data_IF_501614528935
#
_entry.id   IF_501614528935
#
_cell.length_a   1.000
_cell.length_b   1.000
_cell.length_c   1.000
_cell.angle_alpha   90.00
_cell.angle_beta   90.00
_cell.angle_gamma   90.00
#
_symmetry.space_group_name_H-M   'P 1'
#
loop_
_entity.id
_entity.type
_entity.pdbx_description
1 polymer ?
#
# COMPACT_ATOMS: atom_id res chain seq x y z
N UNK A 1 3.24 21.99 -14.29
CA UNK A 1 3.68 21.65 -14.45
C UNK A 1 3.53 20.18 -13.28
N UNK A 2 2.58 19.11 -13.62
CA UNK A 2 2.24 18.15 -12.31
C UNK A 2 3.77 17.47 -12.18
N UNK A 3 4.03 17.48 -10.85
CA UNK A 3 5.29 16.10 -10.86
C UNK A 3 4.98 15.20 -10.41
N UNK A 4 5.23 13.93 -11.21
CA UNK A 4 5.34 12.75 -10.56
C UNK A 4 6.56 12.20 -9.22
N UNK A 5 5.96 11.28 -8.54
CA UNK A 5 6.99 10.87 -7.64
C UNK A 5 6.45 9.75 -7.61
N UNK A 6 7.38 8.48 -7.30
CA UNK A 6 7.67 6.97 -6.96
C UNK A 6 6.45 6.83 -6.02
N UNK A 7 5.76 6.19 -5.61
CA UNK A 7 5.64 5.50 -4.50
C UNK A 7 5.36 4.23 -4.17
N UNK A 8 5.56 3.45 -5.09
CA UNK A 8 6.13 1.89 -4.86
C UNK A 8 6.13 1.30 -6.35
N UNK A 9 7.00 0.19 -6.29
CA UNK A 9 7.38 -0.12 -7.01
C UNK A 9 7.42 -2.02 -6.74
N UNK A 10 7.43 -3.03 -8.29
CA UNK A 10 7.79 -4.74 -8.10
C UNK A 10 8.34 -4.76 -9.35
N UNK A 11 9.60 -5.12 -8.88
CA UNK A 11 10.69 -5.40 -9.87
C UNK A 11 11.30 -6.77 -9.67
N UNK A 12 11.29 -7.05 -11.15
CA UNK A 12 11.50 -8.78 -11.30
C UNK A 12 13.30 -8.91 -11.68
N UNK A 13 13.93 -9.10 -10.81
CA UNK A 13 15.72 -9.18 -10.62
C UNK A 13 15.93 -10.71 -10.81
N UNK A 14 17.08 -10.99 -11.54
CA UNK A 14 17.73 -12.08 -11.70
C UNK A 14 18.52 -12.30 -10.20
N UNK A 15 18.65 -13.82 -9.15
CA UNK A 15 19.60 -13.58 -8.60
C UNK A 15 21.07 -13.95 -8.79
N UNK A 16 21.13 -14.20 -9.79
CA UNK A 16 22.64 -14.27 -10.25
C UNK A 16 23.45 -13.52 -10.92
N UNK A 17 22.62 -11.80 -10.59
CA UNK A 17 23.45 -10.83 -10.90
C UNK A 17 23.60 -9.88 -9.78
N UNK A 18 24.83 -8.83 -9.35
CA UNK A 18 24.96 -7.97 -8.66
C UNK A 18 23.65 -7.05 -8.54
N UNK A 19 22.65 -6.94 -9.35
CA UNK A 19 21.28 -6.13 -8.68
C UNK A 19 20.67 -6.00 -7.14
N UNK A 20 20.79 -7.11 -6.45
CA UNK A 20 20.23 -7.32 -5.27
C UNK A 20 21.57 -6.79 -4.35
N UNK A 21 22.53 -7.00 -4.48
CA UNK A 21 23.76 -6.16 -3.98
C UNK A 21 23.64 -4.46 -4.03
N UNK A 22 23.37 -4.10 -5.20
CA UNK A 22 23.26 -2.76 -5.50
C UNK A 22 22.00 -2.15 -5.19
N UNK A 23 20.86 -3.34 -4.81
CA UNK A 23 19.76 -2.61 -4.47
C UNK A 23 19.79 -2.38 -2.57
N UNK A 24 20.82 -3.59 -2.50
CA UNK A 24 20.43 -3.13 -1.32
C UNK A 24 22.22 -3.43 -0.40
N UNK A 25 22.74 -2.36 -0.60
CA UNK A 25 24.09 -1.96 -0.47
C UNK A 25 24.63 -2.41 0.96
N UNK A 26 25.56 -3.25 0.92
CA UNK A 26 25.92 -3.58 2.54
C UNK A 26 26.61 -2.53 3.56
N UNK A 27 26.28 -2.39 4.61
CA UNK A 27 25.83 -3.29 5.36
C UNK A 27 24.05 -3.81 5.29
N UNK A 28 23.59 -4.66 4.18
CA UNK A 28 22.32 -4.80 4.36
C UNK A 28 21.92 -6.13 4.90
N UNK A 29 20.53 -6.45 5.44
CA UNK A 29 19.96 -7.27 6.19
C UNK A 29 18.98 -7.76 5.38
N UNK A 30 18.96 -8.96 5.19
CA UNK A 30 16.94 -9.38 4.62
C UNK A 30 16.46 -9.79 6.32
N UNK A 31 15.73 -9.35 6.64
CA UNK A 31 15.03 -10.14 7.63
C UNK A 31 13.87 -11.14 7.25
N UNK A 32 14.23 -12.37 8.20
CA UNK A 32 13.54 -13.70 7.06
C UNK A 32 11.97 -13.50 7.83
N UNK A 33 10.90 -13.39 6.64
CA UNK A 33 9.89 -14.19 7.49
C UNK A 33 9.00 -15.33 6.97
N UNK A 34 8.59 -15.97 8.25
CA UNK A 34 7.99 -17.41 8.05
C UNK A 34 6.80 -17.40 7.58
N UNK A 35 6.15 -16.74 7.66
CA UNK A 35 4.52 -16.26 6.77
C UNK A 35 4.50 -15.91 5.81
N UNK A 36 4.12 -16.93 5.24
CA UNK A 36 3.38 -17.23 3.65
C UNK A 36 1.90 -16.18 3.51
N UNK A 37 1.67 -15.57 4.36
CA UNK A 37 0.25 -14.75 4.35
C UNK A 37 0.13 -13.06 4.15
N UNK A 38 1.74 -12.48 4.14
CA UNK A 38 1.71 -11.41 2.91
C UNK A 38 1.47 -11.69 1.58
N UNK A 39 0.92 -11.61 0.95
CA UNK A 39 0.70 -11.74 -0.82
C UNK A 39 0.48 -9.89 -0.69
N UNK A 40 1.46 -9.72 -2.05
CA UNK A 40 1.88 -8.18 -2.52
C UNK A 40 1.00 -8.41 -3.81
N UNK A 41 0.11 -7.22 -3.76
CA UNK A 41 -0.52 -6.80 -5.14
C UNK A 41 -0.17 -7.09 -6.14
N UNK A 42 0.54 -8.01 -6.87
CA UNK A 42 0.86 -8.17 -8.15
C UNK A 42 0.01 -8.71 -9.08
N UNK A 43 0.76 -8.73 -10.65
CA UNK A 43 0.40 -9.47 -11.77
C UNK A 43 0.44 -10.58 -12.03
N UNK A 44 -0.36 -11.58 -12.43
CA UNK A 44 0.36 -12.49 -12.84
C UNK A 44 1.40 -13.21 -13.43
N UNK A 45 2.17 -13.62 -13.19
CA UNK A 45 2.18 -15.19 -12.13
C UNK A 45 2.76 -14.88 -10.53
N UNK A 46 3.18 -13.48 -10.71
CA UNK A 46 3.74 -12.90 -9.60
C UNK A 46 2.83 -12.91 -8.20
N UNK A 47 1.65 -12.46 -8.81
CA UNK A 47 0.69 -12.19 -7.74
C UNK A 47 0.83 -13.66 -6.74
N UNK A 48 1.47 -15.31 -7.36
CA UNK A 48 1.53 -16.13 -6.52
C UNK A 48 2.51 -16.23 -5.28
N UNK A 49 3.68 -15.73 -6.37
CA UNK A 49 5.02 -15.53 -5.18
C UNK A 49 4.85 -15.46 -3.92
N UNK A 50 5.63 -15.84 -3.23
CA UNK A 50 5.51 -15.53 -1.75
C UNK A 50 6.77 -15.03 -1.00
N UNK A 51 6.28 -14.74 -0.39
CA UNK A 51 7.79 -13.19 0.54
C UNK A 51 8.76 -14.34 2.12
N UNK A 52 9.75 -14.40 1.28
CA UNK A 52 10.79 -14.52 2.31
C UNK A 52 11.54 -14.30 3.26
N UNK A 53 11.61 -12.94 3.23
CA UNK A 53 11.32 -11.49 3.92
C UNK A 53 11.60 -10.22 3.66
N UNK A 54 12.03 -8.91 4.21
CA UNK A 54 12.47 -7.66 3.73
C UNK A 54 13.77 -7.39 4.12
N UNK A 55 13.67 -6.20 3.59
CA UNK A 55 15.20 -5.51 3.12
C UNK A 55 14.94 -3.91 3.03
N UNK A 56 14.95 -3.17 4.36
CA UNK A 56 14.60 -1.61 4.13
C UNK A 56 13.27 -1.00 3.66
N UNK A 57 12.02 -1.70 4.13
CA UNK A 57 10.96 -1.48 3.91
C UNK A 57 10.53 -2.21 2.40
N UNK A 58 11.44 -2.60 1.88
CA UNK A 58 11.35 -3.77 0.22
C UNK A 58 10.91 -5.25 0.96
N UNK A 59 9.59 -5.80 0.31
CA UNK A 59 10.14 -7.44 0.27
C UNK A 59 10.05 -7.77 -0.65
N UNK A 60 11.16 -9.12 -0.48
CA UNK A 60 11.45 -9.98 -1.47
C UNK A 60 10.50 -11.38 -1.41
N UNK A 61 10.22 -11.61 -2.55
CA UNK A 61 9.73 -12.63 -3.11
C UNK A 61 9.88 -13.84 -4.23
N UNK A 62 9.40 -14.69 -4.27
CA UNK A 62 10.27 -16.26 -4.51
C UNK A 62 8.49 -16.61 -4.92
N UNK A 63 9.01 -17.63 -5.98
CA UNK A 63 8.25 -18.40 -6.64
C UNK A 63 8.24 -19.49 -5.71
N UNK A 64 6.69 -20.10 -5.07
CA UNK A 64 6.71 -20.85 -4.46
C UNK A 64 7.15 -22.50 -4.36
N UNK A 65 7.42 -22.65 -5.40
CA UNK A 65 8.62 -24.22 -5.45
C UNK A 65 9.89 -23.95 -5.30
N UNK A 66 10.41 -22.81 -5.04
CA UNK A 66 11.67 -22.50 -4.53
C UNK A 66 12.14 -22.13 -2.97
N UNK A 67 11.09 -22.01 -2.15
CA UNK A 67 10.40 -21.69 -0.90
C UNK A 67 11.37 -22.63 -0.03
N UNK A 68 10.95 -23.97 0.04
CA UNK A 68 11.30 -25.08 0.95
C UNK A 68 12.90 -24.68 0.94
N UNK A 69 13.47 -25.34 -0.35
CA UNK A 69 14.47 -25.27 -0.83
C UNK A 69 15.70 -24.31 0.16
N UNK A 70 15.10 -22.93 -0.14
CA UNK A 70 15.68 -21.77 0.00
C UNK A 70 16.25 -21.95 2.26
N UNK A 71 14.85 -22.55 2.73
CA UNK A 71 15.30 -22.61 4.14
C UNK A 71 15.80 -23.32 5.04
N UNK A 72 15.80 -24.77 3.38
CA UNK A 72 16.97 -25.75 4.06
C UNK A 72 18.43 -25.43 3.84
N UNK A 73 18.33 -24.89 2.80
CA UNK A 73 20.11 -24.07 2.71
C UNK A 73 20.56 -23.24 3.53
N UNK A 74 19.29 -22.31 4.10
CA UNK A 74 19.93 -21.40 5.48
C UNK A 74 20.02 -22.14 6.72
N UNK A 75 19.24 -23.35 6.99
CA UNK A 75 19.71 -24.09 8.14
C UNK A 75 20.84 -24.91 8.31
N UNK A 76 21.51 -25.44 6.56
CA UNK A 76 22.68 -26.27 6.30
C UNK A 76 23.71 -24.99 6.54
N UNK A 77 23.41 -23.91 6.15
CA UNK A 77 24.48 -22.99 6.07
C UNK A 77 25.60 -22.30 7.71
N UNK A 78 26.35 -22.42 7.59
CA UNK A 78 27.71 -22.79 8.72
C UNK A 78 27.54 -21.33 9.16
N UNK A 79 27.27 -20.13 8.82
CA UNK A 79 26.74 -18.98 9.45
C UNK A 79 25.62 -18.86 9.76
N UNK A 80 24.39 -19.50 9.46
CA UNK A 80 23.13 -19.12 10.50
C UNK A 80 22.81 -19.92 11.72
N UNK A 81 23.75 -19.10 12.95
CA UNK A 81 23.57 -19.39 14.29
C UNK A 81 21.82 -18.74 14.57
N UNK A 82 21.47 -19.82 14.91
CA UNK A 82 19.94 -20.38 15.63
C UNK A 82 18.48 -19.52 14.40
N UNK A 83 18.66 -20.52 13.86
CA UNK A 83 17.65 -20.87 13.29
C UNK A 83 16.69 -21.79 14.12
N UNK A 84 16.01 -20.98 14.83
CA UNK A 84 14.72 -22.44 15.70
C UNK A 84 13.60 -22.33 14.46
N UNK A 85 13.19 -23.63 14.38
CA UNK A 85 12.02 -23.92 13.58
C UNK A 85 10.57 -23.89 14.16
N UNK A 86 10.51 -23.56 15.69
CA UNK A 86 9.70 -23.15 16.29
C UNK A 86 8.70 -22.03 15.93
N UNK A 87 7.22 -22.78 16.02
CA UNK A 87 6.40 -21.85 15.32
C UNK A 87 5.94 -20.71 16.54
N UNK A 88 6.68 -20.35 17.43
CA UNK A 88 6.72 -18.91 18.43
C UNK A 88 7.29 -18.16 17.53
N UNK A 89 6.98 -16.75 18.34
CA UNK A 89 7.73 -15.66 17.36
C UNK A 89 9.10 -16.03 17.85
N UNK A 90 9.59 -16.46 17.31
CA UNK A 90 11.14 -16.57 17.73
C UNK A 90 11.95 -15.07 17.23
N UNK A 91 13.04 -14.82 17.96
CA UNK A 91 13.51 -13.82 17.82
C UNK A 91 13.94 -13.58 16.08
N UNK A 92 13.97 -12.09 15.43
CA UNK A 92 13.97 -11.86 14.15
C UNK A 92 14.95 -12.50 12.94
N UNK A 93 14.82 -13.43 12.73
CA UNK A 93 16.25 -13.65 12.17
C UNK A 93 16.72 -13.41 10.83
N UNK A 94 18.04 -12.41 11.13
CA UNK A 94 18.49 -11.87 9.78
C UNK A 94 19.27 -12.35 8.99
N UNK A 95 19.50 -12.72 7.70
CA UNK A 95 20.91 -12.47 6.65
C UNK A 95 21.53 -11.94 6.15
N UNK A 96 22.73 -11.65 6.15
CA UNK A 96 23.41 -10.86 5.02
C UNK A 96 22.86 -11.07 3.51
N UNK A 97 22.87 -9.52 2.95
CA UNK A 97 22.48 -10.06 1.88
C UNK A 97 23.01 -10.71 0.60
N UNK A 98 24.49 -11.18 0.70
CA UNK A 98 25.24 -11.48 0.05
C UNK A 98 24.97 -12.72 0.30
N UNK A 99 24.87 -13.62 1.44
CA UNK A 99 24.28 -14.94 1.90
C UNK A 99 22.97 -15.66 0.99
N UNK A 100 22.14 -14.35 0.96
CA UNK A 100 20.90 -14.63 0.69
C UNK A 100 21.08 -15.30 -1.12
N UNK A 101 21.85 -14.18 -1.83
CA UNK A 101 22.36 -14.33 -3.00
C UNK A 101 22.89 -15.49 -3.32
N UNK A 102 24.16 -16.07 -2.72
CA UNK A 102 24.64 -16.87 -2.50
C UNK A 102 23.70 -18.02 -2.66
N UNK A 103 23.30 -18.01 -1.82
CA UNK A 103 21.98 -19.50 -1.19
C UNK A 103 20.46 -19.26 -2.20
N UNK A 104 20.66 -18.60 -3.10
CA UNK A 104 19.74 -18.41 -4.30
C UNK A 104 20.28 -19.33 -5.49
N UNK A 105 21.34 -18.54 -5.51
CA UNK A 105 22.33 -19.13 -6.57
C UNK A 105 22.39 -21.07 -6.46
N UNK A 106 22.76 -21.37 -5.34
CA UNK A 106 22.87 -22.64 -5.07
C UNK A 106 22.18 -23.24 -5.50
N UNK A 107 20.36 -22.63 -4.64
CA UNK A 107 18.99 -23.86 -4.84
C UNK A 107 19.05 -23.78 -6.45
N UNK A 108 19.70 -22.53 -7.66
CA UNK A 108 19.31 -22.42 -8.72
C UNK A 108 17.94 -21.80 -9.01
N UNK A 109 18.15 -20.95 -8.15
CA UNK A 109 16.76 -19.39 -8.36
C UNK A 109 16.88 -18.78 -9.66
N UNK A 110 16.11 -18.53 -10.34
CA UNK A 110 16.45 -17.44 -11.33
C UNK A 110 15.63 -16.00 -11.71
N UNK A 111 14.69 -15.75 -10.94
CA UNK A 111 14.17 -14.52 -10.66
C UNK A 111 13.54 -14.68 -9.19
N UNK A 112 13.95 -13.47 -8.48
CA UNK A 112 13.15 -12.72 -8.24
C UNK A 112 12.39 -11.45 -8.05
N UNK A 113 11.40 -11.48 -6.69
CA UNK A 113 10.49 -10.06 -7.00
C UNK A 113 10.52 -9.32 -5.46
N UNK A 114 11.21 -8.05 -6.05
CA UNK A 114 11.26 -6.88 -4.92
C UNK A 114 10.71 -6.19 -4.92
N UNK A 115 9.61 -5.54 -4.20
CA UNK A 115 8.65 -5.06 -4.00
C UNK A 115 8.68 -4.26 -3.08
N UNK A 116 7.69 -2.66 -3.00
CA UNK A 116 7.88 -1.64 -2.04
C UNK A 116 6.51 -1.07 -2.17
N UNK A 117 6.07 -0.76 -1.04
CA UNK A 117 4.82 0.07 -1.35
C UNK A 117 4.58 1.65 -0.68
N UNK A 118 6.09 1.64 -0.07
CA UNK A 118 6.55 3.00 0.35
C UNK A 118 7.22 3.73 -0.96
N UNK A 119 7.21 5.31 -0.68
CA UNK A 119 8.28 5.90 -1.27
C UNK A 119 9.63 5.59 -1.52
N UNK A 120 10.36 5.05 -2.36
CA UNK A 120 11.68 4.53 -2.24
C UNK A 120 12.29 5.62 -1.40
N UNK A 121 13.27 5.53 -0.73
CA UNK A 121 14.83 6.40 -0.39
C UNK A 121 15.10 6.26 -1.38
N UNK A 122 15.92 7.61 -1.57
CA UNK A 122 16.59 7.28 -2.94
C UNK A 122 17.35 6.78 -3.50
N UNK A 123 18.24 5.61 -2.65
CA UNK A 123 18.77 4.85 -3.48
C UNK A 123 18.15 3.17 -3.84
N UNK A 124 17.13 3.24 -3.93
CA UNK A 124 16.10 2.09 -4.97
C UNK A 124 15.93 2.66 -6.38
N UNK A 125 16.29 3.79 -6.67
CA UNK A 125 15.63 4.24 -7.72
C UNK A 125 17.48 4.12 -8.66
N UNK A 126 18.29 3.86 -8.17
CA UNK A 126 19.41 3.26 -9.39
C UNK A 126 19.44 1.81 -9.46
N UNK A 127 18.33 1.51 -10.12
CA UNK A 127 18.26 0.37 -10.63
C UNK A 127 18.24 0.23 -12.38
N UNK A 128 19.85 -0.22 -12.99
CA UNK A 128 20.28 -0.06 -13.92
C UNK A 128 20.09 -1.89 -14.10
N UNK A 129 18.70 -2.94 -14.02
CA UNK A 129 19.11 -3.99 -14.62
C UNK A 129 18.43 -4.22 -15.54
N UNK A 130 18.94 -3.54 -16.75
CA UNK A 130 17.83 -3.27 -18.35
C UNK A 130 18.47 -4.48 -18.76
N UNK A 131 19.05 -5.20 -18.73
CA UNK A 131 18.89 -6.73 -19.04
C UNK A 131 18.28 -7.86 -18.39
N UNK A 132 17.79 -7.48 -17.35
CA UNK A 132 16.68 -8.74 -17.03
C UNK A 132 15.66 -9.05 -18.07
N UNK A 133 15.75 -10.84 -19.02
CA UNK A 133 14.49 -10.53 -19.27
C UNK A 133 13.20 -10.42 -19.28
N UNK A 134 12.72 -10.69 -17.99
CA UNK A 134 11.69 -10.33 -17.34
C UNK A 134 10.87 -8.71 -17.07
N UNK A 135 12.20 -7.88 -17.11
CA UNK A 135 11.94 -6.37 -17.13
C UNK A 135 10.54 -5.60 -17.20
N UNK A 136 10.05 -6.63 -18.45
CA UNK A 136 8.66 -6.18 -18.86
C UNK A 136 7.54 -6.03 -18.44
N UNK A 137 7.48 -6.46 -17.33
CA UNK A 137 6.61 -7.22 -16.43
C UNK A 137 6.92 -6.71 -14.69
N UNK A 138 8.04 -5.43 -14.90
CA UNK A 138 8.07 -4.32 -13.73
C UNK A 138 6.87 -3.65 -13.42
N UNK A 139 6.54 -3.51 -12.25
CA UNK A 139 4.86 -2.49 -11.85
C UNK A 139 5.82 -1.27 -11.46
N UNK A 140 5.18 0.12 -11.49
CA UNK A 140 5.63 1.21 -10.77
C UNK A 140 4.53 1.84 -10.73
N UNK A 141 4.21 2.31 -9.35
CA UNK A 141 3.07 2.92 -9.05
C UNK A 141 3.61 4.70 -8.69
N UNK A 142 3.20 5.40 -9.81
CA UNK A 142 3.28 6.61 -9.68
C UNK A 142 2.30 7.40 -8.78
N UNK A 143 2.77 8.27 -8.35
CA UNK A 143 1.87 9.64 -7.14
C UNK A 143 1.89 10.88 -8.14
N UNK A 144 0.84 11.42 -8.33
CA UNK A 144 0.75 13.15 -8.62
C UNK A 144 -0.52 13.67 -7.70
N UNK A 145 0.26 14.60 -6.74
CA UNK A 145 -0.57 15.37 -6.17
C UNK A 145 -1.84 16.50 -7.01
N UNK A 146 -3.04 16.66 -6.81
CA UNK A 146 -3.35 17.84 -7.78
C UNK A 146 -4.29 18.68 -6.34
N UNK A 147 -4.03 19.71 -6.79
CA UNK A 147 -4.32 20.67 -5.79
C UNK A 147 -5.59 20.82 -5.95
N UNK A 148 -6.66 20.88 -4.88
CA UNK A 148 -7.92 21.21 -4.77
C UNK A 148 -8.56 21.87 -3.48
N UNK A 149 -9.99 22.37 -4.46
CA UNK A 149 -10.37 23.23 -2.94
C UNK A 149 -10.55 22.26 -1.99
N UNK A 150 -11.05 22.55 -0.28
CA UNK A 150 -11.22 21.91 0.53
C UNK A 150 -10.82 20.56 0.43
N UNK A 151 -11.20 19.50 1.46
CA UNK A 151 -10.98 17.82 1.58
C UNK A 151 -11.75 17.17 0.37
N UNK A 152 -11.02 16.81 -0.64
CA UNK A 152 -11.83 15.90 -1.81
C UNK A 152 -11.90 14.74 -1.93
N UNK A 153 -13.02 13.98 -1.77
CA UNK A 153 -14.29 12.91 -1.42
C UNK A 153 -14.26 12.76 -2.90
N UNK A 154 -14.51 11.25 -3.76
CA UNK A 154 -14.94 10.77 -5.02
C UNK A 154 -15.96 9.86 -4.71
N UNK A 155 -17.04 9.40 -5.72
CA UNK A 155 -17.62 8.51 -5.75
C UNK A 155 -17.73 8.16 -7.50
N UNK A 156 -17.70 6.68 -7.76
CA UNK A 156 -18.08 6.30 -8.89
C UNK A 156 -19.44 6.36 -9.35
N UNK A 157 -19.98 6.84 -10.44
CA UNK A 157 -21.52 6.95 -10.59
C UNK A 157 -21.87 5.40 -10.91
N UNK A 158 -21.34 4.43 -11.12
CA UNK A 158 -21.61 3.22 -10.89
C UNK A 158 -20.66 2.56 -10.10
N UNK A 159 -21.28 1.47 -9.60
CA UNK A 159 -20.89 0.35 -8.79
C UNK A 159 -20.58 -0.78 -9.81
N UNK A 160 -20.01 -1.18 -10.77
CA UNK A 160 -19.74 -1.67 -11.76
C UNK A 160 -18.32 -2.81 -11.51
N UNK A 161 -18.21 -3.07 -10.35
CA UNK A 161 -17.11 -3.57 -10.33
C UNK A 161 -15.40 -3.29 -10.71
N UNK A 162 -15.39 -2.43 -11.99
CA UNK A 162 -14.32 -1.41 -12.35
C UNK A 162 -13.77 -0.82 -11.69
N UNK A 163 -14.96 0.31 -11.21
CA UNK A 163 -15.10 1.64 -10.24
C UNK A 163 -15.31 0.85 -8.50
N UNK A 164 -14.56 1.40 -7.63
CA UNK A 164 -14.94 0.82 -6.36
C UNK A 164 -15.09 2.34 -5.40
N UNK A 165 -15.94 2.38 -5.17
CA UNK A 165 -15.80 3.40 -4.11
C UNK A 165 -15.80 2.51 -3.04
N UNK A 166 -15.19 3.80 -1.90
CA UNK A 166 -14.86 3.34 -0.59
C UNK A 166 -14.84 4.43 0.08
N UNK A 167 -16.07 4.76 0.93
CA UNK A 167 -16.15 5.91 1.63
C UNK A 167 -15.57 5.74 2.74
N UNK A 168 -15.51 7.04 2.77
CA UNK A 168 -14.78 7.82 4.22
C UNK A 168 -15.50 8.92 5.18
N UNK A 169 -15.40 9.06 6.28
CA UNK A 169 -15.51 10.35 7.10
C UNK A 169 -17.53 10.35 7.35
N UNK A 170 -18.03 9.02 7.01
CA UNK A 170 -19.10 8.56 7.37
C UNK A 170 -20.33 9.69 7.39
N UNK A 171 -21.00 9.92 8.18
CA UNK A 171 -21.95 10.96 7.75
C UNK A 171 -21.44 11.98 7.29
N UNK A 172 -20.65 12.91 7.38
CA UNK A 172 -19.99 13.44 6.73
C UNK A 172 -19.47 13.62 5.32
N UNK A 173 -18.94 12.23 4.54
CA UNK A 173 -19.01 11.82 3.76
C UNK A 173 -19.97 11.28 2.79
N UNK A 174 -21.17 11.21 3.23
CA UNK A 174 -21.93 10.92 2.82
C UNK A 174 -22.05 9.77 1.70
N UNK A 175 -21.31 8.69 1.59
CA UNK A 175 -20.63 8.07 0.77
C UNK A 175 -19.85 7.98 -0.26
N UNK A 176 -19.86 8.78 -0.41
CA UNK A 176 -18.02 9.51 -1.14
C UNK A 176 -16.60 9.15 -0.02
N UNK A 177 -15.92 9.12 -1.22
CA UNK A 177 -14.38 8.86 -0.07
C UNK A 177 -13.55 8.71 -1.00
N UNK A 178 -12.46 7.15 -1.36
CA UNK A 178 -11.52 6.92 -2.06
C UNK A 178 -12.18 6.15 -3.37
N UNK A 179 -11.35 6.37 -4.01
CA UNK A 179 -11.85 5.29 -5.52
C UNK A 179 -11.08 4.77 -6.12
N UNK A 180 -11.35 3.24 -6.55
CA UNK A 180 -10.43 2.49 -6.69
C UNK A 180 -10.80 1.93 -8.33
N UNK A 181 -10.13 2.27 -9.39
CA UNK A 181 -10.47 2.20 -10.91
C UNK A 181 -9.47 0.99 -11.72
N UNK A 182 -9.80 -0.73 -11.39
CA UNK A 182 -9.54 -1.44 -12.92
C UNK A 182 -9.26 -1.04 -13.76
N UNK A 183 -8.76 -1.25 -14.90
CA UNK A 183 -8.70 -0.32 -15.99
C UNK A 183 -8.59 -1.95 -16.93
N UNK A 184 -9.27 -2.16 -17.71
CA UNK A 184 -8.77 -3.19 -18.73
C UNK A 184 -7.68 -3.08 -19.67
N UNK A 185 -7.07 -3.93 -20.05
CA UNK A 185 -5.78 -4.27 -20.53
C UNK A 185 -5.62 -3.15 -22.01
N UNK A 186 -4.78 -2.18 -21.22
CA UNK A 186 -4.40 -1.16 -22.05
C UNK A 186 -2.98 -0.94 -22.65
N UNK A 187 -2.99 -0.76 -23.72
CA UNK A 187 -1.64 -0.79 -24.34
C UNK A 187 -0.58 -0.07 -24.15
N UNK A 188 -0.99 1.04 -23.45
CA UNK A 188 0.08 1.64 -22.47
C UNK A 188 0.55 0.89 -21.04
N UNK A 189 -0.18 -0.03 -20.77
CA UNK A 189 0.19 -1.17 -19.49
C UNK A 189 -0.16 -0.31 -18.59
N UNK A 190 -1.03 0.86 -18.31
CA UNK A 190 -1.64 1.29 -17.40
C UNK A 190 -2.76 0.35 -16.88
N UNK A 191 -2.83 0.13 -15.83
CA UNK A 191 -3.95 -1.26 -15.21
C UNK A 191 -5.04 -0.72 -13.94
N UNK A 192 -4.52 0.15 -13.83
CA UNK A 192 -5.27 0.84 -11.89
C UNK A 192 -4.78 2.45 -11.71
N UNK A 193 -6.00 2.47 -11.20
CA UNK A 193 -5.88 4.02 -10.48
C UNK A 193 -6.24 3.94 -9.49
N UNK A 194 -5.63 4.64 -8.09
CA UNK A 194 -6.57 4.85 -6.84
C UNK A 194 -6.42 6.44 -6.68
N UNK A 195 -7.36 7.06 -6.48
CA UNK A 195 -7.66 8.16 -5.89
C UNK A 195 -8.28 8.50 -4.54
N UNK A 196 -7.60 9.23 -3.88
CA UNK A 196 -7.45 9.55 -2.41
C UNK A 196 -6.83 11.06 -1.83
N UNK A 197 -7.57 11.47 -0.51
CA UNK A 197 -6.99 12.43 -0.33
C UNK A 197 -5.93 12.06 0.62
N UNK A 198 -4.92 13.57 0.21
CA UNK A 198 -3.83 13.32 0.40
C UNK A 198 -3.01 13.23 2.12
N UNK A 199 -4.38 13.97 2.76
CA UNK A 199 -4.85 13.87 4.35
C UNK A 199 -4.32 12.13 5.10
N UNK A 200 -4.68 11.59 4.28
CA UNK A 200 -4.69 10.21 4.62
C UNK A 200 -3.41 9.58 4.95
N UNK A 201 -2.54 10.10 3.50
CA UNK A 201 -1.56 9.57 3.53
C UNK A 201 -0.64 10.16 4.39
N UNK A 202 -0.59 11.68 4.89
CA UNK A 202 -0.03 11.89 6.25
C UNK A 202 -0.50 11.16 7.49
N UNK A 203 -1.93 11.03 7.41
CA UNK A 203 -2.40 10.58 8.74
C UNK A 203 -1.79 9.13 8.97
N UNK A 204 -1.50 8.13 7.59
CA UNK A 204 -0.58 6.80 8.08
C UNK A 204 0.30 7.25 8.25
N UNK A 205 0.97 8.24 7.38
CA UNK A 205 3.12 8.32 7.76
C UNK A 205 3.19 8.88 9.43
N UNK A 206 1.81 9.49 9.68
CA UNK A 206 2.26 10.24 11.47
C UNK A 206 1.69 9.22 12.55
N UNK A 207 0.94 8.30 12.10
CA UNK A 207 0.31 7.62 12.98
C UNK A 207 0.81 5.86 12.72
N UNK A 208 1.14 5.14 11.04
CA UNK A 208 1.66 3.72 11.08
C UNK A 208 2.83 3.23 12.77
N UNK A 209 3.40 4.33 13.22
CA UNK A 209 3.61 3.75 14.42
C UNK A 209 3.18 3.24 15.56
N UNK A 210 1.61 3.18 15.18
CA UNK A 210 0.03 2.79 16.17
C UNK A 210 -0.48 1.68 16.05
N UNK A 211 -0.75 1.03 14.59
CA UNK A 211 -1.45 0.01 14.21
C UNK A 211 -1.24 -1.21 14.23
N UNK A 212 0.42 -1.84 14.79
CA UNK A 212 1.09 -2.53 15.67
C UNK A 212 0.91 -3.07 16.91
N UNK A 213 0.17 -2.10 17.73
CA UNK A 213 -0.23 -2.25 19.00
C UNK A 213 -1.52 -2.36 18.89
N UNK A 214 -2.12 -2.51 18.28
CA UNK A 214 -3.88 -2.72 18.95
C UNK A 214 -4.39 -3.82 19.42
N UNK A 215 -4.29 -4.69 18.80
CA UNK A 215 -4.07 -5.96 19.33
C UNK A 215 -4.29 -6.48 20.59
N UNK A 216 -3.50 -5.85 21.27
CA UNK A 216 -2.99 -6.48 22.93
C UNK A 216 -3.51 -5.24 23.78
N UNK A 217 -4.15 -4.31 23.20
CA UNK A 217 -4.97 -3.68 23.96
C UNK A 217 -6.44 -4.01 24.54
N UNK A 218 -6.36 -3.78 25.59
CA UNK A 218 -8.19 -3.68 26.50
C UNK A 218 -8.52 -2.66 25.75
N UNK A 219 -10.40 -3.16 25.71
CA UNK A 219 -11.38 -2.42 24.98
C UNK A 219 -11.25 -0.72 25.05
N UNK A 220 -11.31 -0.45 26.11
CA UNK A 220 -11.88 0.88 27.11
C UNK A 220 -9.75 1.55 26.55
N UNK A 221 -8.89 1.10 26.74
CA UNK A 221 -7.59 1.65 26.25
C UNK A 221 -7.66 1.82 24.41
N UNK A 222 -8.02 1.01 23.85
CA UNK A 222 -8.38 1.42 22.38
C UNK A 222 -8.99 2.27 22.08
N UNK A 223 -10.28 2.75 22.82
CA UNK A 223 -11.01 4.17 22.74
C UNK A 223 -10.17 4.94 22.93
N UNK A 224 -10.27 5.15 23.91
CA UNK A 224 -8.88 6.15 24.47
C UNK A 224 -8.14 6.64 23.57
N UNK A 225 -7.45 5.61 22.98
CA UNK A 225 -6.54 5.84 21.67
C UNK A 225 -7.02 6.23 20.46
N UNK A 226 -7.70 6.23 20.18
CA UNK A 226 -8.70 6.53 18.72
C UNK A 226 -8.79 7.72 19.60
N UNK A 227 -9.46 8.25 20.70
CA UNK A 227 -9.51 10.07 20.86
C UNK A 227 -8.46 10.57 20.91
N UNK A 228 -7.34 9.97 21.42
CA UNK A 228 -5.92 10.63 21.29
C UNK A 228 -6.08 11.00 20.05
N UNK A 229 -5.76 9.61 19.07
CA UNK A 229 -5.70 10.34 17.71
C UNK A 229 -6.43 11.24 16.86
N UNK A 230 -7.78 11.24 17.12
CA UNK A 230 -8.77 12.31 16.33
C UNK A 230 -8.10 13.46 16.78
N UNK A 231 -8.00 13.62 17.86
CA UNK A 231 -7.51 14.99 18.67
C UNK A 231 -6.49 15.97 18.28
N UNK A 232 -5.33 14.60 18.30
CA UNK A 232 -4.09 14.91 17.57
C UNK A 232 -4.13 15.00 16.31
N UNK A 233 -4.51 14.64 14.99
CA UNK A 233 -5.17 14.76 14.12
C UNK A 233 -6.33 16.19 13.66
N UNK A 234 -6.72 16.35 14.25
CA UNK A 234 -7.58 17.99 14.23
C UNK A 234 -6.78 18.91 14.52
N UNK A 235 -5.65 18.68 15.32
CA UNK A 235 -4.64 19.33 15.47
C UNK A 235 -3.55 20.18 14.62
N UNK A 236 -3.20 18.66 13.94
CA UNK A 236 -2.00 18.71 12.70
C UNK A 236 -2.81 19.28 11.45
N UNK A 237 -4.28 19.06 11.48
CA UNK A 237 -5.27 19.53 10.40
C UNK A 237 -5.60 20.89 10.33
N UNK A 238 -5.89 21.60 11.87
CA UNK A 238 -6.07 22.91 11.94
C UNK A 238 -5.03 23.96 11.64
N UNK A 239 -3.64 23.33 11.97
CA UNK A 239 -2.89 24.06 11.44
C UNK A 239 -2.46 24.55 9.75
N UNK A 240 -3.30 23.29 9.50
CA UNK A 240 -3.36 23.91 7.68
C UNK A 240 -4.74 24.56 7.68
N UNK A 241 -5.45 24.67 8.28
CA UNK A 241 -6.38 25.11 7.87
C UNK A 241 -6.66 26.74 7.21
N UNK A 242 -5.38 27.35 7.25
CA UNK A 242 -4.97 28.71 6.34
C UNK A 242 -5.58 28.73 5.22
N UNK A 243 -5.19 27.18 4.88
CA UNK A 243 -4.98 27.01 3.26
C UNK A 243 -6.01 26.62 2.89
N UNK A 244 -7.15 27.26 2.07
CA UNK A 244 -8.19 26.86 1.01
C UNK A 244 -8.09 25.67 0.40
N UNK A 245 -6.57 25.28 -0.20
CA UNK A 245 -6.39 24.13 -1.16
C UNK A 245 -5.35 22.99 -0.19
N UNK A 246 -6.82 22.17 -0.65
CA UNK A 246 -5.92 20.64 0.06
C UNK A 246 -5.19 19.95 -1.25
N UNK A 247 -4.61 18.61 -1.21
CA UNK A 247 -4.48 17.85 -2.28
C UNK A 247 -5.35 16.51 -2.43
N UNK A 248 -5.40 16.13 -3.93
CA UNK A 248 -5.65 14.86 -3.60
C UNK A 248 -4.76 13.90 -4.23
N UNK A 249 -4.55 12.66 -4.11
CA UNK A 249 -3.54 11.98 -4.34
C UNK A 249 -4.07 11.25 -5.43
N UNK A 250 -3.41 10.56 -6.35
CA UNK A 250 -3.83 10.27 -7.76
C UNK A 250 -2.55 9.42 -7.78
N UNK A 251 -2.81 7.94 -7.31
CA UNK A 251 -1.79 6.49 -7.81
C UNK A 251 -2.23 6.29 -8.85
N UNK A 252 -1.21 5.78 -9.63
CA UNK A 252 -1.36 4.86 -10.78
C UNK A 252 -0.07 3.68 -10.91
N UNK A 253 -0.98 3.13 -11.25
CA UNK A 253 -0.19 1.85 -11.31
C UNK A 253 -0.33 1.34 -12.75
N UNK A 254 1.05 1.30 -13.30
CA UNK A 254 1.97 0.76 -14.88
C UNK A 254 2.69 -0.04 -14.50
N UNK A 255 2.63 -1.16 -15.85
CA UNK A 255 3.48 -2.17 -16.13
C UNK A 255 4.88 -1.57 -17.49
N UNK A 256 5.75 -1.34 -16.53
CA UNK A 256 7.25 -0.76 -17.76
C UNK A 256 8.01 -1.10 -17.77
N UNK A 257 8.97 -1.60 -18.37
CA UNK A 257 10.46 -1.60 -18.09
C UNK A 257 11.04 -0.82 -17.56
N UNK A 258 11.14 0.20 -17.36
CA UNK A 258 11.88 1.81 -16.87
C UNK A 258 11.20 2.16 -16.42
N UNK A 259 11.05 3.16 -15.62
CA UNK A 259 10.85 4.48 -14.55
C UNK A 259 10.22 5.60 -15.32
N UNK A 260 11.19 6.13 -16.62
CA UNK A 260 11.41 7.00 -17.23
C UNK A 260 9.90 6.68 -18.13
N UNK A 261 10.07 5.70 -18.90
CA UNK A 261 8.74 5.16 -19.82
C UNK A 261 7.51 4.75 -19.18
N UNK A 262 7.31 4.27 -17.51
CA UNK A 262 6.63 4.51 -16.62
C UNK A 262 6.30 6.16 -16.47
N UNK A 263 6.85 7.16 -16.57
CA UNK A 263 6.34 8.39 -16.34
C UNK A 263 5.98 9.30 -17.71
N UNK A 264 6.68 8.61 -19.11
CA UNK A 264 5.95 9.19 -20.13
C UNK A 264 4.81 8.37 -20.48
N UNK A 265 4.57 7.21 -20.34
CA UNK A 265 3.13 6.82 -20.24
C UNK A 265 2.17 7.23 -19.53
N UNK A 266 2.17 7.71 -17.97
CA UNK A 266 1.32 8.56 -17.60
C UNK A 266 1.14 9.72 -17.92
N UNK A 267 2.08 10.77 -18.29
CA UNK A 267 2.27 11.98 -19.13
C UNK A 267 1.12 12.22 -20.33
N UNK A 268 1.28 10.78 -21.08
CA UNK A 268 0.71 10.43 -22.00
C UNK A 268 -1.03 10.13 -22.19
N UNK A 269 -1.47 9.35 -20.88
CA UNK A 269 -2.67 8.96 -20.55
C UNK A 269 -3.88 9.97 -20.13
N UNK A 270 -3.57 11.28 -20.16
CA UNK A 270 -4.61 12.26 -20.12
C UNK A 270 -4.99 11.41 -18.51
N UNK A 271 -4.55 11.11 -17.71
CA UNK A 271 -5.01 11.03 -16.15
C UNK A 271 -4.54 12.32 -15.57
N UNK A 272 -3.52 13.21 -15.68
CA UNK A 272 -3.08 14.01 -15.00
C UNK A 272 -4.00 15.84 -15.14
N UNK A 273 -4.90 15.44 -16.19
CA UNK A 273 -6.15 16.28 -16.12
C UNK A 273 -7.07 16.36 -15.33
N UNK A 274 -7.13 16.41 -14.40
CA UNK A 274 -8.36 16.19 -13.03
C UNK A 274 -9.76 16.37 -13.74
N UNK A 275 -10.16 17.50 -14.43
CA UNK A 275 -11.60 17.61 -15.40
C UNK A 275 -11.87 16.35 -16.28
N UNK A 276 -10.84 16.53 -17.54
CA UNK A 276 -10.80 14.49 -17.84
C UNK A 276 -11.05 13.83 -17.40
N UNK A 277 -10.81 13.60 -15.67
CA UNK A 277 -10.48 12.46 -15.39
C UNK A 277 -11.71 12.50 -14.57
N UNK A 278 -12.26 13.17 -14.25
CA UNK A 278 -13.89 13.19 -13.78
C UNK A 278 -14.81 12.87 -14.28
N UNK A 279 -14.58 13.52 -15.36
CA UNK A 279 -15.46 12.70 -16.81
C UNK A 279 -15.61 11.83 -17.05
N UNK A 280 -14.22 11.16 -16.81
CA UNK A 280 -14.41 9.45 -17.51
C UNK A 280 -13.71 9.76 -18.70
N UNK A 281 -13.28 10.72 -19.18
CA UNK A 281 -12.50 10.67 -20.61
C UNK A 281 -11.30 9.75 -20.64
N UNK A 282 -10.30 9.64 -19.62
CA UNK A 282 -9.53 8.80 -19.30
C UNK A 282 -9.65 7.22 -19.36
N UNK A 283 -10.71 6.98 -18.28
CA UNK A 283 -10.99 5.59 -17.80
C UNK A 283 -12.08 5.25 -18.29
N UNK A 284 -13.05 5.71 -18.78
CA UNK A 284 -14.33 5.31 -18.99
C UNK A 284 -15.87 5.48 -18.12
N UNK A 285 -14.98 5.75 -17.09
CA UNK A 285 -16.09 6.02 -15.82
C UNK A 285 -15.91 7.69 -15.14
N UNK A 286 -17.03 8.11 -15.35
CA UNK A 286 -17.57 9.16 -14.88
C UNK A 286 -17.21 8.95 -13.44
N UNK A 287 -16.62 10.36 -12.29
CA UNK A 287 -16.77 10.52 -10.91
C UNK A 287 -17.15 12.08 -10.70
N UNK A 288 -18.34 11.05 -9.34
CA UNK A 288 -18.54 12.48 -8.84
C UNK A 288 -17.57 13.17 -7.96
N UNK A 289 -17.78 14.33 -7.74
CA UNK A 289 -16.18 14.85 -6.86
C UNK A 289 -17.69 15.47 -5.39
N UNK A 290 -17.32 15.38 -4.33
CA UNK A 290 -17.48 16.33 -2.97
C UNK A 290 -16.48 16.25 -2.27
N UNK A 291 -16.53 18.46 -2.05
CA UNK A 291 -15.16 19.30 -1.25
C UNK A 291 -16.06 19.12 0.14
N UNK A 292 -15.35 19.08 1.34
CA UNK A 292 -15.09 19.07 2.34
C UNK A 292 -14.88 20.23 2.93
N UNK A 293 -15.29 20.96 3.73
CA UNK A 293 -14.50 22.02 4.67
C UNK A 293 -13.80 21.91 5.80
N UNK A 294 -12.84 21.65 5.50
CA UNK A 294 -11.19 21.88 6.71
C UNK A 294 -11.97 22.04 7.99
N UNK A 295 -12.70 22.93 8.33
CA UNK A 295 -13.41 23.11 9.89
C UNK A 295 -14.53 22.28 10.01
N UNK A 296 -15.78 21.38 9.12
CA UNK A 296 -16.19 20.83 9.00
C UNK A 296 -15.71 19.75 9.34
N UNK A 297 -14.59 18.61 8.88
CA UNK A 297 -13.29 17.48 8.75
C UNK A 297 -12.80 18.09 10.79
N UNK A 298 -12.67 18.97 10.85
CA UNK A 298 -11.65 19.20 12.65
C UNK A 298 -12.86 18.96 13.55
N UNK A 299 -14.17 19.46 13.19
CA UNK A 299 -15.36 19.43 14.06
C UNK A 299 -15.48 17.96 14.18
N UNK A 300 -15.56 17.23 12.86
CA UNK A 300 -16.31 15.84 12.83
C UNK A 300 -14.85 14.96 13.67
N UNK A 301 -13.95 15.41 13.75
CA UNK A 301 -12.51 14.74 14.58
C UNK A 301 -12.64 14.78 15.97
N UNK A 302 -13.34 16.59 16.12
CA UNK A 302 -13.73 16.99 17.61
C UNK A 302 -14.71 15.81 18.11
N UNK A 303 -15.57 15.46 17.52
CA UNK A 303 -16.85 14.79 17.86
C UNK A 303 -16.92 13.34 17.92
N UNK A 304 -16.01 12.77 16.91
CA UNK A 304 -15.48 11.71 16.93
C UNK A 304 -14.68 11.33 18.45
N UNK A 305 -13.39 12.42 18.65
CA UNK A 305 -12.80 12.23 19.68
C UNK A 305 -13.70 12.01 20.75
N UNK A 306 -15.03 12.93 21.11
CA UNK A 306 -15.86 13.28 22.14
C UNK A 306 -16.72 11.75 22.12
N UNK A 307 -17.35 11.28 21.55
CA UNK A 307 -17.58 9.98 21.11
C UNK A 307 -16.90 8.09 21.63
N UNK A 308 -15.55 8.60 21.40
CA UNK A 308 -14.91 7.84 22.00
C UNK A 308 -14.45 7.96 23.09
N UNK A 309 -14.40 8.76 24.01
CA UNK A 309 -14.44 9.23 25.15
C UNK A 309 -15.65 8.70 26.07
N UNK A 310 -16.83 9.10 25.55
CA UNK A 310 -18.11 9.09 26.28
C UNK A 310 -18.12 7.49 26.05
N UNK A 311 -17.78 6.66 25.24
CA UNK A 311 -17.54 4.99 24.79
C UNK A 311 -16.79 4.33 25.70
N UNK A 312 -15.54 4.98 25.90
CA UNK A 312 -14.32 4.60 27.05
C UNK A 312 -14.97 4.24 28.42
N UNK A 313 -15.56 5.23 28.65
CA UNK A 313 -16.22 5.58 29.79
C UNK A 313 -17.35 5.10 30.06
N UNK A 314 -18.30 4.70 29.26
CA UNK A 314 -19.42 3.77 29.50
C UNK A 314 -18.79 2.10 29.74
N UNK A 315 -18.18 1.82 29.09
CA UNK A 315 -17.76 0.60 28.28
C UNK A 315 -17.04 -0.21 29.70
N UNK A 316 -17.84 -1.01 30.65
CA UNK A 316 -17.01 -1.96 31.47
C UNK A 316 -16.32 -2.94 30.91
N UNK A 317 -15.38 -3.84 31.58
CA UNK A 317 -13.95 -4.09 31.08
C UNK A 317 -13.99 -5.27 30.76
N UNK A 318 -15.05 -5.65 30.11
CA UNK A 318 -14.97 -7.33 29.62
C UNK A 318 -15.97 -7.26 28.15
N UNK A 319 -16.07 -5.79 27.52
CA UNK A 319 -16.41 -5.85 25.86
C UNK A 319 -15.60 -5.58 25.25
N UNK A 320 -14.61 -6.40 24.96
CA UNK A 320 -13.38 -6.39 23.83
C UNK A 320 -14.04 -6.22 21.99
N UNK A 321 -15.22 -6.95 22.19
CA UNK A 321 -15.14 -7.58 20.66
C UNK A 321 -16.23 -6.15 20.29
N UNK A 322 -17.12 -5.26 20.91
CA UNK A 322 -17.77 -4.26 20.79
C UNK A 322 -17.17 -2.87 20.72
N UNK A 323 -15.67 -2.97 21.54
CA UNK A 323 -14.79 -2.03 21.72
C UNK A 323 -14.05 -2.01 20.39
N UNK A 324 -13.34 -3.02 19.54
CA UNK A 324 -13.15 -3.23 18.53
C UNK A 324 -14.22 -2.50 17.37
N UNK A 325 -15.34 -3.60 17.21
CA UNK A 325 -16.43 -2.38 16.32
C UNK A 325 -16.90 -1.07 16.21
N UNK A 326 -16.27 -0.49 17.49
CA UNK A 326 -16.76 1.02 17.94
C UNK A 326 -15.30 1.57 17.61
N UNK A 327 -14.08 1.10 17.84
CA UNK A 327 -13.03 1.55 17.39
C UNK A 327 -12.48 1.96 15.89
N UNK A 328 -13.17 0.67 15.17
CA UNK A 328 -12.90 0.38 13.42
C UNK A 328 -14.23 1.47 12.97
N UNK A 329 -15.43 1.38 13.77
CA UNK A 329 -16.18 3.02 13.15
C UNK A 329 -15.47 4.00 13.21
N UNK A 330 -15.22 4.51 14.71
CA UNK A 330 -14.23 5.42 14.65
C UNK A 330 -13.47 6.31 13.67
N UNK A 331 -12.61 4.89 14.01
CA UNK A 331 -11.17 4.67 12.43
C UNK A 331 -11.64 5.43 11.24
N UNK A 332 -12.78 4.60 10.27
CA UNK A 332 -13.49 5.20 9.66
C UNK A 332 -14.25 6.31 9.91
N UNK A 333 -14.42 7.24 10.96
CA UNK A 333 -15.12 8.05 10.85
C UNK A 333 -14.07 9.24 10.50
N UNK A 334 -12.81 8.93 11.05
CA UNK A 334 -11.57 9.65 11.28
C UNK A 334 -10.91 10.06 9.16
N UNK A 335 -11.39 8.92 8.65
CA UNK A 335 -11.08 8.70 7.47
C UNK A 335 -9.77 7.71 6.97
N UNK A 336 -9.76 6.82 8.01
CA UNK A 336 -8.92 5.84 7.34
C UNK A 336 -9.18 4.52 6.70
N UNK A 337 -8.49 4.11 5.57
CA UNK A 337 -9.25 3.26 4.70
C UNK A 337 -7.86 2.63 4.69
N UNK A 338 -7.85 1.35 5.14
CA UNK A 338 -6.66 0.70 5.04
C UNK A 338 -6.17 0.31 3.45
N UNK A 339 -5.08 0.78 3.00
CA UNK A 339 -5.21 0.69 1.43
C UNK A 339 -4.03 -0.38 1.30
N UNK A 340 -3.46 -1.07 2.15
CA UNK A 340 -2.96 -2.41 1.80
C UNK A 340 -3.87 -3.60 1.91
N UNK A 341 -5.45 -3.42 2.18
CA UNK A 341 -6.34 -4.62 1.85
C UNK A 341 -6.70 -4.79 0.74
N UNK A 342 -6.62 -3.29 -0.02
CA UNK A 342 -7.27 -2.84 -1.46
C UNK A 342 -6.41 -3.85 -2.41
N UNK A 343 -5.12 -4.09 -2.36
CA UNK A 343 -4.38 -5.05 -3.06
C UNK A 343 -4.60 -6.47 -3.70
N UNK A 344 -5.01 -6.95 -3.17
CA UNK A 344 -5.26 -8.54 -2.94
C UNK A 344 -6.76 -8.73 -3.91
N UNK A 345 -6.99 -7.72 -4.73
CA UNK A 345 -8.15 -8.30 -5.81
C UNK A 345 -7.98 -8.31 -7.09
N UNK A 346 -6.92 -7.85 -7.72
CA UNK A 346 -6.41 -8.33 -9.26
C UNK A 346 -6.30 -9.59 -9.90
N UNK A 347 -6.72 -10.74 -9.19
CA UNK A 347 -6.42 -11.86 -9.34
C UNK A 347 -7.78 -12.57 -9.89
N UNK A 348 -8.75 -11.68 -9.85
CA UNK A 348 -9.84 -12.36 -9.55
C UNK A 348 -11.01 -12.74 -11.34
N UNK A 349 -10.36 -11.95 -11.85
CA UNK A 349 -10.81 -11.26 -12.74
C UNK A 349 -10.40 -12.00 -14.62
N UNK A 350 -9.47 -12.89 -14.60
CA UNK A 350 -9.33 -13.52 -15.74
C UNK A 350 -9.27 -14.72 -15.91
N UNK A 351 -10.36 -15.97 -15.42
CA UNK A 351 -10.56 -17.31 -15.26
C UNK A 351 -12.21 -17.24 -16.25
N UNK A 352 -12.02 -17.26 -17.14
CA UNK A 352 -12.60 -18.34 -17.85
C UNK A 352 -14.86 -18.62 -18.04
N UNK A 353 -15.07 -17.76 -18.92
CA UNK A 353 -16.09 -18.70 -19.78
C UNK A 353 -16.13 -18.64 -21.15
N UNK A 354 -15.38 -20.04 -21.70
CA UNK A 354 -14.84 -20.65 -22.43
C UNK A 354 -15.10 -21.95 -22.63
N UNK A 355 -16.45 -22.01 -22.74
CA UNK A 355 -16.73 -23.95 -23.20
C UNK A 355 -18.30 -24.15 -22.80
N UNK A 356 -18.84 -23.97 -23.77
CA UNK A 356 -20.44 -24.45 -24.17
C UNK A 356 -21.23 -24.07 -25.38
#
# INVERSE_FOLDING_TARGET
MVRLSVRGFALTISPGHLPLVWLFPPPAHLILSRTSSLRFPDIEPYSSWVRIGAVNNADVHIAPEWKQPFFNAITEAPHCVDFDMSPEPAETSSLDIDDVVQILRQIGCTAIRVSTSQAPHGDYLILDDSYHPLRHDNLWTLCAHVTTHGITLLRGEADNGAVRTRPALSELGQGFGSVDISLPTRSDGIFRLCISQSLLDLFERTNLASAGRMDSLGGRERLERVARLANRWAEVVSTRAHCESTETLVEISVRAAELEDAKQKVRASGFLNWLQLLEGGATGHRLEERSINIADYVRNLQDTAAEARRQARAMGDYDQGEAIRMATILDQNMGHIDTHRFSAIVSAGSSGSGSG
#
